data_IF_480349152017
#
_entry.id   IF_480349152017
#
_cell.length_a   1.000
_cell.length_b   1.000
_cell.length_c   1.000
_cell.angle_alpha   90.00
_cell.angle_beta   90.00
_cell.angle_gamma   90.00
#
_symmetry.space_group_name_H-M   'P 1'
#
loop_
_entity.id
_entity.type
_entity.pdbx_description
1 polymer ?
#
# COMPACT_ATOMS: atom_id res chain seq x y z
N UNK A 1 -18.15 -5.92 -2.28
CA UNK A 1 -17.10 -6.26 -2.44
C UNK A 1 -17.43 -8.41 -3.08
N UNK A 2 -16.84 -8.37 -3.62
CA UNK A 2 -16.51 -9.71 -4.61
C UNK A 2 -15.52 -10.93 -3.74
N UNK A 3 -15.88 -11.66 -3.54
CA UNK A 3 -15.30 -12.86 -2.83
C UNK A 3 -13.48 -12.68 -3.29
N UNK A 4 -13.42 -12.77 -4.45
CA UNK A 4 -11.97 -12.20 -5.16
C UNK A 4 -11.18 -11.16 -4.52
N UNK A 5 -11.55 -10.18 -4.98
CA UNK A 5 -10.97 -9.11 -4.41
C UNK A 5 -10.59 -8.71 -2.59
N UNK A 6 -11.71 -9.34 -2.44
CA UNK A 6 -11.38 -9.33 -0.82
C UNK A 6 -10.74 -9.91 -0.41
N UNK A 7 -10.21 -11.38 -0.63
CA UNK A 7 -9.11 -12.20 -0.91
C UNK A 7 -7.96 -11.37 -1.11
N UNK A 8 -7.73 -10.59 -2.40
CA UNK A 8 -6.43 -10.09 -2.99
C UNK A 8 -6.28 -8.90 -1.98
N UNK A 9 -6.79 -8.10 -1.88
CA UNK A 9 -6.73 -7.26 -1.00
C UNK A 9 -6.13 -7.40 0.62
N UNK A 10 -6.73 -8.58 1.21
CA UNK A 10 -6.25 -8.97 2.39
C UNK A 10 -4.94 -9.59 2.32
N UNK A 11 -4.68 -10.31 1.12
CA UNK A 11 -2.87 -10.96 1.27
C UNK A 11 -2.33 -10.10 0.30
N UNK A 12 -2.43 -8.51 -0.01
CA UNK A 12 -1.49 -7.92 -0.12
C UNK A 12 -1.64 -6.94 0.96
N UNK A 13 -2.30 -7.08 2.28
CA UNK A 13 -2.22 -6.23 3.49
C UNK A 13 -1.30 -7.58 4.24
N UNK A 14 -1.27 -8.57 3.78
CA UNK A 14 -0.44 -9.72 4.85
C UNK A 14 1.42 -9.59 4.23
N UNK A 15 1.00 -9.70 2.91
CA UNK A 15 2.35 -9.72 2.17
C UNK A 15 3.12 -8.57 2.45
N UNK A 16 2.47 -7.16 2.88
CA UNK A 16 2.94 -5.60 3.33
C UNK A 16 3.36 -5.73 4.60
N UNK A 17 2.38 -6.65 5.49
CA UNK A 17 3.19 -6.60 6.90
C UNK A 17 4.68 -7.59 7.04
N UNK A 18 4.67 -8.57 6.58
CA UNK A 18 5.41 -9.54 6.24
C UNK A 18 7.05 -8.93 5.54
N UNK A 19 6.68 -7.65 4.62
CA UNK A 19 8.01 -7.25 3.78
C UNK A 19 8.39 -6.16 5.12
N UNK A 20 6.99 -5.48 5.85
CA UNK A 20 7.43 -3.91 6.62
C UNK A 20 7.10 -4.01 7.98
N UNK A 21 7.42 -5.10 8.88
CA UNK A 21 6.92 -5.75 10.17
C UNK A 21 6.97 -4.84 10.95
N UNK A 22 5.95 -4.18 11.67
CA UNK A 22 5.69 -3.04 12.42
C UNK A 22 5.51 -1.56 11.69
N UNK A 23 5.79 -1.69 10.32
CA UNK A 23 5.52 -0.23 9.80
C UNK A 23 4.02 -0.13 8.73
N UNK A 24 2.99 -1.21 8.83
CA UNK A 24 1.93 -1.07 8.21
C UNK A 24 0.87 -1.12 9.12
N UNK A 25 0.29 0.25 8.77
CA UNK A 25 -1.41 0.46 9.28
C UNK A 25 -2.06 0.48 8.55
N UNK A 26 -3.17 -0.60 8.20
CA UNK A 26 -4.25 -0.30 7.53
C UNK A 26 -5.80 -0.63 8.37
N UNK A 27 -6.85 -0.07 7.51
CA UNK A 27 -8.20 0.04 8.54
C UNK A 27 -9.09 -0.28 7.00
N UNK A 28 -10.31 -1.06 7.13
CA UNK A 28 -11.09 -0.46 6.05
C UNK A 28 -11.65 1.06 6.61
N UNK A 29 -11.98 1.83 5.11
CA UNK A 29 -12.54 2.97 5.17
C UNK A 29 -14.05 2.44 5.81
N UNK A 30 -14.44 2.75 7.02
CA UNK A 30 -16.22 2.95 7.49
C UNK A 30 -15.72 4.51 8.19
N UNK A 31 -16.89 5.07 7.05
CA UNK A 31 -16.84 6.77 7.07
C UNK A 31 -18.33 6.83 7.99
N UNK A 32 -17.92 7.07 9.32
CA UNK A 32 -19.51 7.41 9.78
C UNK A 32 -19.85 8.68 10.12
N UNK A 33 -19.05 9.58 9.45
CA UNK A 33 -19.45 10.80 8.91
C UNK A 33 -20.17 11.69 8.15
N UNK A 34 -20.92 12.10 7.90
CA UNK A 34 -21.99 12.96 6.54
C UNK A 34 -21.47 13.77 5.91
N UNK A 35 -20.46 14.42 6.99
CA UNK A 35 -20.17 16.08 6.31
C UNK A 35 -18.84 15.74 5.58
N UNK A 36 -18.39 14.49 5.21
CA UNK A 36 -17.25 14.34 4.54
C UNK A 36 -17.10 13.36 3.27
N UNK A 37 -18.52 13.77 2.89
CA UNK A 37 -18.77 13.07 1.78
C UNK A 37 -18.02 13.23 0.22
N UNK A 38 -16.67 12.87 0.25
CA UNK A 38 -15.67 12.02 -0.49
C UNK A 38 -16.42 10.85 -1.17
N UNK A 39 -16.62 10.30 -1.98
CA UNK A 39 -17.34 9.56 -2.81
C UNK A 39 -15.97 8.27 -2.51
N UNK A 40 -16.18 7.62 -1.47
CA UNK A 40 -15.22 6.76 -0.86
C UNK A 40 -15.96 5.55 -1.18
N UNK A 41 -15.43 3.88 -2.00
CA UNK A 41 -16.48 3.29 -2.19
C UNK A 41 -16.23 2.50 -0.94
N UNK A 42 -17.66 1.67 -0.35
CA UNK A 42 -17.44 1.10 1.08
C UNK A 42 -17.14 -0.15 1.23
N UNK A 43 -16.12 -0.76 -0.01
CA UNK A 43 -15.34 -1.51 -0.16
C UNK A 43 -14.06 -0.72 -0.12
N UNK A 44 -13.22 0.41 0.23
CA UNK A 44 -12.15 0.53 0.26
C UNK A 44 -11.36 0.09 1.45
N UNK A 45 -9.59 -0.63 0.89
CA UNK A 45 -8.87 -0.50 2.17
C UNK A 45 -7.96 0.82 2.23
N UNK A 46 -7.46 1.40 3.07
CA UNK A 46 -7.11 2.64 3.07
C UNK A 46 -5.67 2.05 4.26
N UNK A 47 -4.21 2.52 4.06
CA UNK A 47 -3.19 2.29 4.82
C UNK A 47 -2.07 3.31 4.75
N UNK A 48 -1.33 2.81 5.35
CA UNK A 48 0.11 4.08 5.48
C UNK A 48 1.25 2.55 5.95
N UNK A 49 2.42 2.88 5.49
CA UNK A 49 3.75 2.39 5.48
C UNK A 49 4.44 3.41 5.99
N UNK A 50 5.02 3.26 7.33
CA UNK A 50 5.44 4.04 8.21
C UNK A 50 7.14 4.03 8.47
N UNK A 51 7.79 4.98 7.47
CA UNK A 51 9.82 5.18 7.27
C UNK A 51 10.42 5.62 8.48
N UNK A 52 10.82 5.16 9.39
CA UNK A 52 11.74 5.72 10.66
C UNK A 52 12.63 6.95 9.56
N UNK A 53 13.18 8.12 10.44
CA UNK A 53 14.42 8.19 9.88
C UNK A 53 14.71 8.03 10.85
N UNK A 54 16.73 7.26 10.93
CA UNK A 54 17.55 6.75 12.10
C UNK A 54 17.72 8.41 12.86
N UNK A 55 18.27 8.84 12.14
CA UNK A 55 18.93 10.48 12.25
C UNK A 55 17.84 11.27 12.88
N UNK A 56 16.37 11.03 13.08
CA UNK A 56 15.50 11.34 14.45
C UNK A 56 14.30 10.51 14.73
N UNK A 57 14.69 9.94 15.92
CA UNK A 57 13.95 9.34 16.95
C UNK A 57 12.36 9.64 17.32
N UNK A 58 12.40 10.64 17.61
CA UNK A 58 10.96 12.00 17.61
C UNK A 58 10.40 12.15 16.64
N UNK A 59 9.34 11.63 15.90
CA UNK A 59 8.40 11.97 15.38
C UNK A 59 8.20 12.37 13.68
N UNK A 60 9.40 12.28 13.16
CA UNK A 60 9.38 12.58 11.90
C UNK A 60 9.71 11.34 11.20
N UNK A 61 8.83 10.20 11.01
CA UNK A 61 8.26 9.05 10.81
C UNK A 61 7.36 9.65 8.83
N UNK A 62 8.06 9.27 7.87
CA UNK A 62 7.91 9.47 6.41
C UNK A 62 6.75 8.42 6.48
N UNK A 63 5.55 8.67 5.95
CA UNK A 63 4.46 8.04 6.10
C UNK A 63 3.76 8.07 4.15
N UNK A 64 3.99 6.98 3.77
CA UNK A 64 3.36 6.27 2.40
C UNK A 64 2.08 6.26 2.41
N UNK A 65 0.84 6.31 2.03
CA UNK A 65 -0.25 5.92 1.96
C UNK A 65 -0.49 5.31 0.85
N UNK A 66 -1.34 4.30 0.80
CA UNK A 66 -2.01 3.65 -0.15
C UNK A 66 -3.78 3.32 0.07
N UNK A 67 -4.04 3.54 -0.74
CA UNK A 67 -5.37 2.81 -1.00
C UNK A 67 -5.52 1.41 -1.97
N UNK A 68 -6.20 0.51 -1.64
CA UNK A 68 -6.46 -0.64 -2.50
C UNK A 68 -8.37 -0.89 -2.77
N UNK A 69 -8.43 -0.26 -3.61
CA UNK A 69 -10.08 -0.32 -4.33
C UNK A 69 -10.62 -1.51 -5.08
N UNK A 70 -11.60 -1.57 -4.90
CA UNK A 70 -12.33 -3.09 -6.08
C UNK A 70 -12.24 -1.97 -7.33
N UNK A 71 -11.77 -2.39 -8.28
CA UNK A 71 -12.07 -1.54 -9.61
C UNK A 71 -13.55 -1.64 -10.10
N UNK A 72 -13.95 -0.82 -11.34
CA UNK A 72 -15.55 -1.33 -12.02
C UNK A 72 -15.77 -2.20 -12.44
N UNK A 73 -14.45 -3.28 -12.81
CA UNK A 73 -14.62 -4.65 -13.22
C UNK A 73 -15.12 -5.35 -11.93
N UNK A 74 -15.42 -6.68 -12.17
CA UNK A 74 -15.96 -8.29 -10.93
C UNK A 74 -14.25 -8.46 -10.15
N UNK A 75 -13.05 -8.35 -11.00
CA UNK A 75 -11.94 -8.93 -10.90
C UNK A 75 -10.69 -7.72 -10.74
N UNK A 76 -11.21 -6.30 -10.64
CA UNK A 76 -10.54 -5.29 -10.73
C UNK A 76 -9.75 -4.87 -9.41
N UNK A 77 -8.59 -4.26 -9.23
CA UNK A 77 -8.27 -4.26 -7.79
C UNK A 77 -7.31 -2.30 -8.33
N UNK A 78 -7.85 -1.58 -8.12
CA UNK A 78 -7.17 -0.08 -8.18
C UNK A 78 -6.47 0.15 -6.90
N UNK A 79 -5.21 0.56 -7.03
CA UNK A 79 -3.89 0.67 -6.03
C UNK A 79 -3.69 1.79 -6.49
N UNK A 80 -3.80 3.27 -5.43
CA UNK A 80 -3.42 4.11 -5.02
C UNK A 80 -2.50 4.64 -4.09
N UNK A 81 -1.50 5.36 -4.14
CA UNK A 81 -0.14 5.99 -3.43
C UNK A 81 0.00 7.53 -3.34
N UNK A 82 0.06 7.68 -1.93
CA UNK A 82 0.51 9.01 -1.54
C UNK A 82 2.03 8.87 -1.21
N UNK A 83 2.85 10.31 -1.12
CA UNK A 83 3.58 10.29 -0.57
C UNK A 83 2.88 11.26 0.58
N UNK A 84 2.97 11.03 2.12
CA UNK A 84 2.59 11.53 3.28
C UNK A 84 0.90 11.42 3.42
N UNK A 85 -0.06 12.14 3.78
CA UNK A 85 -1.46 11.91 3.80
C UNK A 85 -1.89 12.42 2.41
N UNK A 86 -2.90 11.70 2.50
CA UNK A 86 -3.90 11.79 0.95
C UNK A 86 -4.28 13.29 0.54
N UNK A 87 -4.88 13.92 1.63
CA UNK A 87 -5.78 14.98 1.09
C UNK A 87 -5.14 16.24 0.59
N UNK A 88 -3.33 16.34 0.79
CA UNK A 88 -2.05 17.38 0.47
C UNK A 88 -1.57 17.16 -0.30
N UNK A 89 -1.19 15.69 -0.75
CA UNK A 89 -0.22 15.58 -1.89
C UNK A 89 -0.86 14.89 -3.38
N UNK A 90 0.10 14.93 -4.21
CA UNK A 90 -0.57 14.38 -5.61
C UNK A 90 0.01 12.47 -5.28
N UNK A 91 -1.09 12.22 -6.12
CA UNK A 91 -0.55 10.81 -6.34
C UNK A 91 0.64 10.23 -6.70
N UNK A 92 1.44 9.16 -6.01
CA UNK A 92 2.40 8.58 -6.79
C UNK A 92 2.91 7.25 -7.55
N UNK A 93 1.69 6.81 -6.73
CA UNK A 93 0.89 5.50 -7.56
C UNK A 93 -0.10 5.35 -8.20
N UNK A 94 -0.81 5.09 -9.67
CA UNK A 94 -2.04 4.70 -9.74
C UNK A 94 -1.79 3.56 -10.89
N UNK A 95 -2.20 2.59 -10.10
CA UNK A 95 -2.18 1.36 -11.27
C UNK A 95 -3.46 0.03 -11.00
N UNK A 96 -3.52 -0.27 -12.58
CA UNK A 96 -4.99 -1.23 -11.96
C UNK A 96 -4.69 -2.79 -11.75
N UNK A 97 -4.89 -3.68 -10.83
CA UNK A 97 -4.78 -5.07 -11.67
C UNK A 97 -6.00 -6.18 -11.50
N UNK A 98 -5.76 -7.26 -12.59
CA UNK A 98 -6.97 -7.77 -13.02
C UNK A 98 -6.63 -9.05 -12.55
N UNK A 99 -7.29 -10.05 -11.09
CA UNK A 99 -6.98 -10.62 -10.03
C UNK A 99 -7.91 -12.07 -11.28
N UNK A 100 -8.08 -11.88 -12.04
CA UNK A 100 -8.78 -13.26 -13.17
C UNK A 100 -7.76 -13.68 -13.83
N UNK A 101 -6.90 -12.85 -14.12
CA UNK A 101 -5.40 -13.36 -15.31
C UNK A 101 -4.45 -14.05 -14.60
N UNK A 102 -4.65 -14.48 -13.18
CA UNK A 102 -3.93 -15.06 -12.67
C UNK A 102 -4.66 -16.97 -12.30
N UNK A 103 -4.93 -17.47 -13.21
CA UNK A 103 -4.87 -18.77 -13.33
C UNK A 103 -7.08 -18.95 -13.22
N UNK A 104 -7.03 -20.25 -13.67
CA UNK A 104 -8.64 -20.89 -13.36
C UNK A 104 -8.89 -21.39 -12.60
N UNK A 105 -9.58 -20.85 -11.60
CA UNK A 105 -10.78 -21.63 -10.80
C UNK A 105 -10.55 -22.75 -9.99
N UNK A 106 -9.21 -23.03 -10.06
CA UNK A 106 -8.96 -24.80 -9.16
C UNK A 106 -7.53 -24.78 -9.00
N UNK A 107 -6.31 -23.42 -9.35
CA UNK A 107 -4.78 -23.69 -9.03
C UNK A 107 -4.80 -22.97 -7.36
N UNK A 108 -4.79 -24.07 -5.99
CA UNK A 108 -4.51 -23.86 -4.78
C UNK A 108 -3.03 -22.94 -5.04
N UNK A 109 -2.23 -23.01 -6.02
CA UNK A 109 -1.17 -22.14 -5.75
C UNK A 109 -1.04 -20.78 -6.20
N UNK A 110 -2.10 -20.82 -6.83
CA UNK A 110 -2.05 -18.97 -6.92
C UNK A 110 -2.94 -18.01 -6.27
N UNK A 111 -4.03 -18.88 -4.98
CA UNK A 111 -4.22 -18.61 -3.92
C UNK A 111 -3.43 -17.38 -3.19
N UNK A 112 -3.17 -16.25 -3.41
CA UNK A 112 -2.53 -15.31 -2.79
C UNK A 112 -1.33 -14.42 -3.96
N UNK A 113 -1.38 -14.90 -5.38
CA UNK A 113 -0.63 -14.24 -6.17
C UNK A 113 -0.75 -13.14 -6.64
N UNK A 114 -2.08 -12.57 -6.68
CA UNK A 114 -2.42 -11.22 -6.60
C UNK A 114 -1.86 -10.51 -5.56
N UNK A 115 -2.76 -10.77 -4.82
CA UNK A 115 -2.33 -9.71 -3.47
C UNK A 115 -0.53 -9.92 -3.22
N UNK A 116 -0.14 -10.84 -3.62
CA UNK A 116 1.82 -10.69 -3.57
C UNK A 116 2.50 -9.91 -4.80
N UNK A 117 2.08 -10.06 -5.76
CA UNK A 117 2.26 -8.79 -6.71
C UNK A 117 1.91 -7.24 -6.42
N UNK A 118 0.74 -6.95 -6.16
CA UNK A 118 0.43 -5.59 -5.66
C UNK A 118 0.93 -5.19 -4.66
N UNK A 119 1.75 -6.32 -3.49
CA UNK A 119 2.11 -5.47 -2.07
C UNK A 119 3.97 -5.39 -3.08
N UNK A 120 4.42 -6.02 -3.84
CA UNK A 120 5.49 -5.95 -4.72
C UNK A 120 5.66 -4.43 -5.44
N UNK A 121 4.67 -4.50 -6.17
CA UNK A 121 4.27 -3.11 -6.58
C UNK A 121 4.73 -1.92 -5.44
N UNK A 122 3.98 -2.02 -4.32
CA UNK A 122 4.09 -0.99 -3.38
C UNK A 122 5.36 -1.02 -2.84
N UNK A 123 5.87 -1.96 -2.51
CA UNK A 123 7.05 -2.27 -1.70
C UNK A 123 8.41 -1.49 -2.68
N UNK A 124 8.01 -1.85 -3.82
CA UNK A 124 9.02 -0.97 -5.14
C UNK A 124 9.30 0.29 -4.85
N UNK A 125 7.44 1.00 -5.54
CA UNK A 125 7.34 2.30 -4.71
C UNK A 125 8.65 2.92 -3.09
N UNK A 126 7.39 2.44 -2.67
CA UNK A 126 8.07 2.66 -1.12
C UNK A 126 10.07 3.11 -1.39
N UNK A 127 10.12 2.03 -2.09
CA UNK A 127 12.14 1.84 -1.88
C UNK A 127 12.57 2.94 -2.62
N UNK A 128 11.74 2.85 -3.72
CA UNK A 128 12.14 4.20 -5.13
C UNK A 128 12.11 5.66 -4.36
N UNK A 129 10.85 5.56 -3.35
CA UNK A 129 10.94 7.05 -2.73
C UNK A 129 12.01 7.52 -1.64
N UNK A 130 12.51 6.12 -1.24
CA UNK A 130 12.85 6.06 0.36
C UNK A 130 14.71 6.37 -0.24
N UNK A 131 14.90 5.75 -1.56
CA UNK A 131 16.21 5.77 -1.52
C UNK A 131 16.88 6.76 -1.43
N UNK A 132 16.68 8.18 -1.86
CA UNK A 132 17.38 9.45 -1.88
C UNK A 132 18.03 9.99 -0.21
N UNK A 133 16.99 8.87 0.84
CA UNK A 133 16.80 9.33 2.10
C UNK A 133 18.05 8.49 2.57
N UNK A 134 18.03 7.28 2.57
CA UNK A 134 18.71 6.18 2.31
C UNK A 134 20.33 6.03 2.04
N UNK A 135 20.10 7.03 0.86
CA UNK A 135 21.82 7.34 0.19
C UNK A 135 21.92 8.75 1.14
N UNK A 136 21.57 9.48 1.49
CA UNK A 136 21.87 10.77 2.54
C UNK A 136 22.09 10.14 3.82
N UNK A 137 21.49 9.20 4.39
CA UNK A 137 21.99 8.75 5.62
C UNK A 137 23.45 8.11 5.59
N UNK A 138 23.92 7.17 4.14
CA UNK A 138 24.43 6.51 4.43
C UNK A 138 26.17 7.16 4.45
N UNK A 139 25.81 8.44 3.27
CA UNK A 139 27.00 9.11 3.27
C UNK A 139 27.08 9.90 4.62
N UNK A 140 26.66 10.32 4.92
CA UNK A 140 26.63 11.20 6.88
C UNK A 140 27.43 10.10 7.53
N UNK A 141 26.74 8.55 7.85
CA UNK A 141 27.51 7.60 8.38
C UNK A 141 28.82 7.23 7.90
N UNK A 142 29.09 7.27 6.64
CA UNK A 142 30.59 7.12 6.00
C UNK A 142 31.25 7.85 6.48
N UNK A 143 30.81 9.41 6.38
CA UNK A 143 31.62 10.76 7.06
C UNK A 143 32.09 10.94 8.66
N UNK A 144 31.55 9.72 9.24
CA UNK A 144 31.67 10.09 11.15
C UNK A 144 32.49 8.91 11.16
N UNK A 145 32.98 7.90 10.43
CA UNK A 145 34.13 6.73 10.88
C UNK A 145 35.17 7.08 10.15
#
# INVERSE_FOLDING_TARGET
MRLRQAHAITTTLAALEATFPDQVTASPTEHDDPSMAIVIDDDELMGCIECNDPDKPDRDTRAHSFSLVPGPGEFDITVEMWEGFPLWNPRVLIEQFTVWQLGTDNDPELTGKPGQQIADTITAKVRELEAPHVAAYNARATSRG
#
